data_IF_952890024216
#
_entry.id   IF_952890024216
#
_cell.length_a   1.000
_cell.length_b   1.000
_cell.length_c   1.000
_cell.angle_alpha   90.00
_cell.angle_beta   90.00
_cell.angle_gamma   90.00
#
_symmetry.space_group_name_H-M   'P 1'
#
loop_
_entity.id
_entity.type
_entity.pdbx_description
1 polymer ?
#
# COMPACT_ATOMS: atom_id res chain seq x y z
N UNK A 1 7.24 15.67 -2.10
CA UNK A 1 5.81 15.72 -2.95
C UNK A 1 5.15 16.95 -2.61
N UNK A 2 4.68 17.23 -1.65
CA UNK A 2 4.49 19.11 -1.00
C UNK A 2 5.08 19.79 -1.54
N UNK A 3 6.64 19.81 -0.87
CA UNK A 3 7.53 20.47 -1.59
C UNK A 3 7.88 20.77 -2.21
N UNK A 4 7.50 20.07 -3.64
CA UNK A 4 7.70 20.28 -5.11
C UNK A 4 6.13 21.21 -5.26
N UNK A 5 4.96 20.60 -4.83
CA UNK A 5 4.10 21.90 -5.22
C UNK A 5 3.65 22.99 -5.29
N UNK A 6 4.28 23.23 -3.62
CA UNK A 6 4.70 24.46 -2.98
C UNK A 6 5.49 25.63 -3.88
N UNK A 7 6.77 25.12 -4.53
CA UNK A 7 7.58 25.34 -5.55
C UNK A 7 6.51 25.81 -7.05
N UNK A 8 5.97 24.90 -7.10
CA UNK A 8 5.68 25.16 -8.88
C UNK A 8 3.76 24.86 -8.05
N UNK A 9 3.04 25.56 -7.69
CA UNK A 9 1.41 25.46 -7.21
C UNK A 9 0.54 25.49 -8.82
N UNK A 10 0.34 25.24 -9.67
CA UNK A 10 -0.58 25.11 -10.73
C UNK A 10 -2.07 25.41 -10.68
N UNK A 11 -2.29 26.53 -11.79
CA UNK A 11 -3.99 26.53 -11.72
C UNK A 11 -4.78 25.67 -11.41
N UNK A 12 -4.60 24.47 -12.26
CA UNK A 12 -4.91 23.17 -11.75
C UNK A 12 -4.28 22.03 -12.08
N UNK A 13 -4.97 21.12 -10.78
CA UNK A 13 -3.94 19.85 -10.29
C UNK A 13 -4.71 18.89 -10.92
N UNK A 14 -4.57 18.30 -12.36
CA UNK A 14 -5.02 16.77 -12.54
C UNK A 14 -4.01 15.64 -12.53
N UNK A 15 -4.55 15.05 -13.10
CA UNK A 15 -3.91 13.45 -13.16
C UNK A 15 -2.85 13.92 -14.20
N UNK A 16 -2.88 14.52 -15.20
CA UNK A 16 -1.42 15.11 -15.98
C UNK A 16 -0.86 15.72 -15.56
N UNK A 17 -0.88 16.75 -14.42
CA UNK A 17 -0.41 17.34 -14.14
C UNK A 17 0.80 16.63 -12.83
N UNK A 18 0.16 16.11 -12.49
CA UNK A 18 0.73 15.20 -11.10
C UNK A 18 1.69 13.90 -11.86
N UNK A 19 1.61 13.89 -12.92
CA UNK A 19 2.38 12.55 -13.90
C UNK A 19 3.73 13.45 -14.18
N UNK A 20 2.89 14.78 -15.22
CA UNK A 20 4.36 15.84 -15.04
C UNK A 20 5.27 15.68 -14.08
N UNK A 21 4.97 15.86 -13.23
CA UNK A 21 5.99 16.36 -12.26
C UNK A 21 6.21 15.34 -11.49
N UNK A 22 6.04 14.00 -11.98
CA UNK A 22 6.39 12.36 -11.48
C UNK A 22 5.84 12.26 -10.15
N UNK A 23 4.91 12.74 -9.57
CA UNK A 23 4.35 12.24 -8.15
C UNK A 23 3.52 11.51 -8.21
N UNK A 24 4.14 10.53 -7.72
CA UNK A 24 3.36 8.86 -6.90
C UNK A 24 3.00 8.66 -7.85
N UNK A 25 3.63 7.78 -9.33
CA UNK A 25 3.69 7.01 -10.50
C UNK A 25 2.39 6.59 -9.86
N UNK A 26 1.15 6.10 -10.67
CA UNK A 26 -0.03 5.29 -10.57
C UNK A 26 -0.75 5.30 -9.18
N UNK A 27 -0.66 6.68 -8.34
CA UNK A 27 -1.52 6.75 -7.59
C UNK A 27 -1.96 8.06 -7.89
N UNK A 28 -1.83 8.80 -8.82
CA UNK A 28 -2.13 10.23 -9.02
C UNK A 28 -3.54 10.79 -8.20
N UNK A 29 -5.00 9.15 -8.83
CA UNK A 29 -5.79 9.60 -7.92
C UNK A 29 -6.24 9.76 -6.77
N UNK A 30 -5.37 9.15 -5.90
CA UNK A 30 -4.96 9.38 -4.81
C UNK A 30 -4.67 10.79 -3.64
N UNK A 31 -3.74 11.04 -4.61
CA UNK A 31 -3.32 12.28 -4.55
C UNK A 31 -3.96 13.60 -4.82
N UNK A 32 -4.82 13.63 -5.90
CA UNK A 32 -6.00 14.54 -6.42
C UNK A 32 -6.85 14.46 -5.08
N UNK A 33 -7.40 13.57 -4.74
CA UNK A 33 -8.71 12.67 -4.12
C UNK A 33 -8.47 14.07 -2.32
N UNK A 34 -6.91 13.53 -2.09
CA UNK A 34 -6.38 13.79 -0.93
C UNK A 34 -6.42 15.51 -0.93
N UNK A 35 -5.98 15.86 -1.98
CA UNK A 35 -5.95 17.39 -2.26
C UNK A 35 -7.03 18.26 -2.37
N UNK A 36 -8.49 17.44 -2.73
CA UNK A 36 -9.85 17.49 -2.64
C UNK A 36 -10.20 17.66 -1.23
N UNK A 37 -9.99 17.07 -0.43
CA UNK A 37 -10.73 16.53 0.85
C UNK A 37 -10.01 18.03 1.73
N UNK A 38 -8.69 17.89 1.78
CA UNK A 38 -8.24 19.18 2.45
C UNK A 38 -8.76 20.81 1.71
N UNK A 39 -9.40 20.47 0.69
CA UNK A 39 -10.09 22.16 0.17
C UNK A 39 -8.75 22.88 -0.54
N UNK A 40 -7.85 21.85 -0.79
CA UNK A 40 -6.52 22.83 -1.73
C UNK A 40 -7.18 23.05 -2.95
N UNK A 41 -7.55 22.16 -3.60
CA UNK A 41 -8.24 21.98 -4.50
C UNK A 41 -9.73 21.95 -4.93
N UNK A 42 -10.70 22.01 -6.27
CA UNK A 42 -11.98 21.76 -6.03
C UNK A 42 -12.30 20.37 -6.94
N UNK A 43 -13.79 20.01 -7.05
CA UNK A 43 -13.64 18.96 -7.65
C UNK A 43 -13.32 18.53 -8.94
N UNK A 44 -13.14 19.74 -9.72
CA UNK A 44 -12.85 20.38 -11.19
C UNK A 44 -11.04 20.06 -11.20
N UNK A 45 -10.36 19.93 -10.17
CA UNK A 45 -8.94 20.13 -9.96
C UNK A 45 -8.22 21.42 -10.03
N UNK A 46 -9.16 22.79 -9.84
CA UNK A 46 -8.42 23.71 -10.22
C UNK A 46 -8.16 24.29 -8.63
N UNK A 47 -7.04 24.73 -8.31
CA UNK A 47 -6.84 25.30 -7.09
C UNK A 47 -7.85 26.38 -6.25
N UNK A 48 -8.39 26.14 -5.15
CA UNK A 48 -8.78 27.13 -4.27
C UNK A 48 -7.72 28.52 -4.01
N UNK A 49 -8.22 29.54 -3.26
CA UNK A 49 -7.43 30.68 -2.70
C UNK A 49 -7.11 30.74 -1.32
N UNK A 50 -7.55 29.79 -0.92
CA UNK A 50 -7.41 29.07 0.70
C UNK A 50 -6.11 28.19 0.60
N UNK A 51 -6.35 27.46 -0.87
CA UNK A 51 -5.23 26.60 -1.23
C UNK A 51 -3.75 27.12 -1.41
N UNK A 52 -4.12 27.80 -2.40
CA UNK A 52 -3.14 28.63 -2.89
C UNK A 52 -2.26 29.74 -1.79
N UNK A 53 -3.00 30.54 -0.87
CA UNK A 53 -2.84 31.35 -0.04
C UNK A 53 -1.47 30.36 1.01
N UNK A 54 -2.02 29.35 1.29
CA UNK A 54 -1.06 28.61 2.19
C UNK A 54 -0.08 27.89 2.06
N UNK A 55 0.05 27.27 0.42
CA UNK A 55 1.08 26.59 -0.29
C UNK A 55 1.99 27.79 -0.82
N UNK A 56 1.75 29.33 -0.97
CA UNK A 56 2.65 30.04 -1.21
C UNK A 56 3.73 30.59 0.13
N UNK A 57 3.07 30.42 1.29
CA UNK A 57 3.50 30.77 2.45
C UNK A 57 5.25 29.94 2.45
N UNK A 58 6.03 30.85 3.65
CA UNK A 58 7.72 30.18 3.45
C UNK A 58 7.30 28.82 4.64
N UNK A 59 7.82 27.92 4.80
CA UNK A 59 8.52 27.29 5.33
C UNK A 59 7.49 26.70 7.19
N UNK A 60 7.97 27.41 7.98
CA UNK A 60 7.41 27.90 9.13
C UNK A 60 5.73 28.12 8.84
N UNK A 61 5.21 28.83 8.24
CA UNK A 61 4.17 29.61 8.10
C UNK A 61 3.12 28.53 7.36
N UNK A 62 3.96 27.71 6.24
CA UNK A 62 2.71 26.62 5.37
C UNK A 62 2.74 25.56 6.44
N UNK A 63 3.62 24.78 7.23
CA UNK A 63 2.93 24.27 8.24
C UNK A 63 1.74 24.68 9.26
N UNK A 64 1.73 25.60 9.77
CA UNK A 64 0.96 26.31 10.36
C UNK A 64 -0.37 26.03 9.58
N UNK A 65 -0.45 27.06 8.69
CA UNK A 65 -1.85 26.78 7.42
C UNK A 65 -2.14 25.71 6.81
N UNK A 66 -1.21 24.66 6.82
CA UNK A 66 -1.40 23.48 6.77
C UNK A 66 -2.61 22.53 7.75
N UNK A 67 -1.73 22.76 8.67
CA UNK A 67 -2.37 22.26 10.18
C UNK A 67 -4.03 23.18 10.03
N UNK A 68 -4.25 24.22 9.81
CA UNK A 68 -5.46 24.65 9.66
C UNK A 68 -6.53 24.28 8.58
N UNK A 69 -5.90 24.13 7.39
CA UNK A 69 -6.59 23.21 6.57
C UNK A 69 -6.81 21.76 6.91
N UNK A 70 -6.11 20.85 7.60
CA UNK A 70 -6.28 19.58 8.17
C UNK A 70 -7.17 19.49 9.31
N UNK A 71 -7.37 20.51 10.10
CA UNK A 71 -8.09 20.73 11.37
C UNK A 71 -9.46 21.27 10.53
N UNK A 72 -9.87 21.84 9.59
CA UNK A 72 -11.10 22.53 8.66
C UNK A 72 -11.71 20.92 8.15
N UNK A 73 -10.47 20.17 7.64
CA UNK A 73 -10.88 19.18 6.78
C UNK A 73 -11.09 17.54 7.19
N UNK A 74 -10.91 17.53 9.26
CA UNK A 74 -11.54 16.53 9.97
C UNK A 74 -11.67 17.31 10.99
N UNK A 75 -12.43 18.33 10.76
CA UNK A 75 -13.78 18.98 12.10
C UNK A 75 -13.93 18.01 13.11
N UNK A 76 -14.81 17.03 12.77
CA UNK A 76 -15.18 16.36 13.62
C UNK A 76 -14.36 15.47 14.45
N UNK A 77 -13.39 14.95 13.51
CA UNK A 77 -11.80 14.55 14.49
C UNK A 77 -11.30 15.07 15.69
N UNK A 78 -11.45 16.68 15.50
CA UNK A 78 -11.01 17.55 16.23
C UNK A 78 -11.83 18.45 17.11
N UNK A 79 -13.07 17.80 17.08
CA UNK A 79 -14.87 18.38 17.80
C UNK A 79 -14.42 17.06 18.55
N UNK A 80 -14.44 15.68 18.43
CA UNK A 80 -14.22 14.36 20.10
C UNK A 80 -12.85 14.79 20.55
N UNK A 81 -12.21 14.97 19.79
CA UNK A 81 -10.71 14.44 20.77
C UNK A 81 -9.75 15.65 20.71
N UNK A 82 -9.92 16.80 20.26
CA UNK A 82 -9.15 18.41 20.73
C UNK A 82 -7.55 17.63 19.87
N UNK A 83 -6.83 18.84 20.94
CA UNK A 83 -5.75 18.60 19.92
C UNK A 83 -5.04 17.09 20.30
N UNK A 84 -5.64 16.82 20.65
CA UNK A 84 -5.08 15.21 21.27
C UNK A 84 -4.74 14.43 20.14
N UNK A 85 -5.63 14.64 19.10
CA UNK A 85 -6.07 14.51 17.78
C UNK A 85 -4.89 14.04 16.76
N UNK A 86 -3.49 14.86 17.01
CA UNK A 86 -2.32 14.77 16.76
C UNK A 86 -1.66 13.98 17.59
N UNK A 87 -1.58 13.60 18.38
CA UNK A 87 -1.11 12.57 19.24
C UNK A 87 -1.28 11.17 19.46
N UNK A 88 -2.91 10.55 18.54
CA UNK A 88 -3.14 9.21 18.61
C UNK A 88 -1.95 8.45 17.75
N UNK A 89 -2.71 7.22 18.48
CA UNK A 89 -1.91 6.26 17.92
C UNK A 89 -2.56 5.69 16.80
N UNK A 90 -1.90 4.47 15.71
CA UNK A 90 -2.63 4.46 14.49
C UNK A 90 -3.52 3.64 14.69
N UNK A 91 -3.93 2.64 15.51
CA UNK A 91 -4.53 2.04 16.03
C UNK A 91 -6.20 2.47 16.52
N UNK A 92 -6.00 3.17 16.78
CA UNK A 92 -6.86 4.48 17.98
C UNK A 92 -7.43 5.13 16.58
N UNK A 93 -6.64 5.69 15.74
CA UNK A 93 -7.54 6.87 14.59
C UNK A 93 -8.25 5.76 13.67
N UNK A 94 -7.97 4.48 13.55
CA UNK A 94 -8.67 3.24 12.74
C UNK A 94 -9.48 2.95 13.57
N UNK A 95 -9.78 3.10 14.79
CA UNK A 95 -11.00 2.63 15.37
C UNK A 95 -12.05 3.80 15.41
N UNK A 96 -11.64 5.15 15.44
CA UNK A 96 -12.35 6.45 15.40
C UNK A 96 -12.68 5.83 13.98
N UNK A 97 -12.09 6.06 12.61
CA UNK A 97 -12.36 6.24 11.78
C UNK A 97 -13.15 5.47 11.06
N UNK A 98 -13.54 4.12 11.63
CA UNK A 98 -14.51 2.89 11.44
C UNK A 98 -15.59 2.99 12.05
N UNK A 99 -15.67 3.84 13.40
CA UNK A 99 -16.82 3.98 14.35
C UNK A 99 -17.75 5.48 13.84
N UNK A 100 -17.20 6.53 13.15
CA UNK A 100 -17.48 7.53 12.95
C UNK A 100 -18.11 7.10 11.08
N UNK A 101 -17.56 7.42 9.96
CA UNK A 101 -17.44 6.83 8.79
C UNK A 101 -17.90 5.45 8.37
N UNK A 102 -18.66 4.47 9.03
CA UNK A 102 -18.93 3.39 9.02
C UNK A 102 -18.05 2.55 8.21
N UNK A 103 -16.75 2.54 8.32
CA UNK A 103 -15.99 1.66 6.84
C UNK A 103 -15.71 1.06 7.54
N UNK A 104 -15.11 -0.11 6.49
CA UNK A 104 -13.93 -1.32 6.94
C UNK A 104 -12.71 -1.25 7.41
N UNK A 105 -11.91 -1.99 7.87
CA UNK A 105 -10.71 -2.46 8.58
C UNK A 105 -9.63 -1.76 7.56
N UNK A 106 -9.57 -2.19 6.61
CA UNK A 106 -9.18 -1.51 5.32
C UNK A 106 -8.92 -0.33 5.27
N UNK A 107 -10.18 0.14 4.92
CA UNK A 107 -10.39 2.03 4.75
C UNK A 107 -9.95 2.36 5.69
N UNK A 108 -10.17 2.38 7.08
CA UNK A 108 -9.90 3.22 8.13
C UNK A 108 -8.49 2.95 8.31
N UNK A 109 -7.83 1.90 8.24
CA UNK A 109 -6.03 1.99 8.14
C UNK A 109 -5.71 2.55 6.93
N UNK A 110 -6.35 3.24 5.97
CA UNK A 110 -5.66 3.86 4.58
C UNK A 110 -6.02 5.71 5.41
N UNK A 111 -6.66 5.71 5.98
CA UNK A 111 -7.40 7.01 6.47
C UNK A 111 -6.41 7.43 7.25
N UNK A 112 -6.20 6.77 8.82
CA UNK A 112 -5.50 6.93 9.56
C UNK A 112 -3.93 7.08 9.09
N UNK A 113 -3.26 6.41 7.83
CA UNK A 113 -2.31 6.16 7.73
C UNK A 113 -2.06 7.79 6.65
N UNK A 114 -3.09 8.44 6.10
CA UNK A 114 -3.26 9.31 5.34
C UNK A 114 -3.27 10.94 6.65
N UNK A 115 -3.65 10.54 7.45
CA UNK A 115 -4.10 11.65 8.29
C UNK A 115 -2.66 11.59 9.30
N UNK A 116 -1.88 10.84 9.67
CA UNK A 116 -0.55 10.72 10.03
C UNK A 116 0.65 11.45 8.83
N UNK A 117 0.22 11.35 7.65
CA UNK A 117 0.92 11.57 6.78
C UNK A 117 0.99 13.85 6.67
N UNK A 118 -0.42 13.65 7.19
CA UNK A 118 -0.94 14.91 7.08
C UNK A 118 -0.46 15.86 8.35
N UNK A 119 -0.24 15.30 9.62
CA UNK A 119 0.02 15.50 10.85
C UNK A 119 1.59 15.71 10.64
N UNK A 120 2.49 14.57 10.06
CA UNK A 120 3.96 14.89 9.98
C UNK A 120 4.08 16.51 8.74
N UNK A 121 3.29 16.62 7.66
CA UNK A 121 3.73 17.75 7.04
C UNK A 121 3.59 19.00 7.73
N UNK A 122 2.42 18.86 8.49
CA UNK A 122 1.97 20.20 9.47
C UNK A 122 3.26 20.12 10.93
N UNK A 123 3.99 19.26 10.93
CA UNK A 123 5.01 19.40 12.17
C UNK A 123 4.70 19.02 13.05
N UNK A 124 3.24 17.96 13.45
CA UNK A 124 3.36 16.82 14.41
C UNK A 124 4.24 15.86 14.08
N UNK A 125 4.72 15.49 15.10
CA UNK A 125 5.62 14.15 15.56
C UNK A 125 4.51 12.93 16.22
N UNK A 126 4.02 12.43 15.07
CA UNK A 126 3.53 10.86 15.82
C UNK A 126 4.65 9.68 15.95
N UNK A 127 4.46 9.55 17.14
CA UNK A 127 5.33 8.48 18.23
C UNK A 127 6.61 8.18 17.32
N UNK A 128 7.57 9.77 17.40
CA UNK A 128 8.66 9.16 17.20
C UNK A 128 9.79 8.46 16.24
N UNK A 129 8.41 8.32 15.06
CA UNK A 129 8.91 7.95 13.29
C UNK A 129 8.36 9.14 12.35
N UNK A 130 9.52 9.90 12.04
CA UNK A 130 9.09 10.82 11.15
C UNK A 130 9.03 10.21 9.87
N UNK A 131 8.03 9.97 9.33
CA UNK A 131 7.21 9.70 7.89
C UNK A 131 8.45 9.91 7.25
N UNK A 132 9.28 9.72 6.80
CA UNK A 132 10.53 10.00 5.39
C UNK A 132 9.84 9.07 4.57
N UNK A 133 9.91 10.18 3.70
CA UNK A 133 8.90 9.95 2.13
C UNK A 133 10.19 9.07 1.58
N UNK A 134 9.52 8.12 1.11
CA UNK A 134 10.25 6.76 0.33
C UNK A 134 11.00 5.64 1.11
N UNK A 135 10.64 5.23 1.72
CA UNK A 135 11.29 3.50 2.10
C UNK A 135 11.67 3.26 0.84
N UNK A 136 12.75 3.26 0.50
CA UNK A 136 13.46 2.58 -0.78
C UNK A 136 13.49 1.17 -0.18
N UNK A 137 12.75 0.18 -1.14
CA UNK A 137 13.48 -1.71 -1.11
C UNK A 137 14.06 -2.22 0.63
N UNK A 138 12.87 -2.60 0.79
CA UNK A 138 13.29 -3.72 1.86
C UNK A 138 14.29 -4.73 1.45
N UNK A 139 15.40 -4.95 2.14
CA UNK A 139 16.51 -5.81 1.95
C UNK A 139 15.85 -7.08 2.78
N UNK A 140 15.94 -8.36 2.36
CA UNK A 140 15.66 -9.63 3.49
C UNK A 140 17.13 -9.84 4.36
N UNK A 141 17.09 -9.36 5.54
CA UNK A 141 17.62 -10.53 6.46
C UNK A 141 17.40 -11.78 6.41
N UNK A 142 19.10 -12.16 6.57
CA UNK A 142 19.19 -13.68 6.56
C UNK A 142 19.02 -14.27 7.74
N UNK A 143 17.97 -15.22 7.96
CA UNK A 143 17.45 -15.81 8.82
C UNK A 143 18.41 -16.93 8.75
N UNK A 144 19.68 -17.48 9.92
CA UNK A 144 19.81 -18.31 10.16
C UNK A 144 19.07 -19.42 10.95
N UNK A 145 18.93 -20.38 10.48
CA UNK A 145 17.91 -21.72 10.64
C UNK A 145 18.93 -22.54 11.44
N UNK A 146 18.96 -22.44 12.62
CA UNK A 146 19.45 -23.28 13.63
C UNK A 146 19.03 -24.95 13.40
N UNK A 147 19.58 -25.58 12.48
CA UNK A 147 19.36 -27.03 12.51
C UNK A 147 19.22 -28.06 14.09
N UNK A 148 18.09 -28.79 14.21
CA UNK A 148 17.70 -29.82 14.80
C UNK A 148 17.23 -30.80 14.26
N UNK A 149 18.08 -32.06 14.59
CA UNK A 149 18.22 -33.29 13.97
C UNK A 149 17.42 -33.93 15.00
N UNK A 150 16.50 -34.45 14.31
CA UNK A 150 15.63 -35.90 14.35
C UNK A 150 15.91 -37.19 14.06
N UNK A 151 16.06 -37.94 14.96
CA UNK A 151 16.06 -39.34 15.28
C UNK A 151 15.47 -39.92 14.15
N UNK A 152 16.16 -41.38 13.56
CA UNK A 152 15.07 -42.90 12.99
C UNK A 152 14.06 -43.32 13.71
N UNK A 153 13.27 -43.54 13.12
CA UNK A 153 12.68 -44.79 12.96
C UNK A 153 11.37 -45.28 11.59
N UNK A 154 11.83 -47.07 11.48
CA UNK A 154 11.56 -47.48 10.53
C UNK A 154 10.77 -48.21 10.33
N UNK A 155 9.51 -48.14 9.98
CA UNK A 155 9.02 -49.62 8.72
C UNK A 155 8.32 -49.80 7.95
N UNK A 156 7.75 -50.17 6.71
CA UNK A 156 7.23 -51.55 6.35
C UNK A 156 5.61 -50.60 6.03
N UNK A 157 5.21 -50.60 4.34
CA UNK A 157 4.69 -51.79 3.73
C UNK A 157 4.67 -51.06 1.89
N UNK A 158 5.22 -52.26 1.44
CA UNK A 158 4.75 -52.20 -0.01
C UNK A 158 3.31 -51.59 -0.33
N UNK A 159 3.44 -50.95 -1.91
CA UNK A 159 2.67 -51.37 -2.90
C UNK A 159 3.49 -50.97 -4.38
N UNK A 160 3.86 -51.64 -5.07
CA UNK A 160 4.67 -51.93 -6.93
C UNK A 160 3.60 -51.20 -7.66
N UNK A 161 3.88 -50.11 -8.45
CA UNK A 161 3.58 -50.02 -9.51
C UNK A 161 4.44 -49.24 -10.54
N UNK A 162 4.83 -50.20 -11.33
CA UNK A 162 6.41 -50.76 -12.21
C UNK A 162 6.06 -48.78 -13.29
N UNK A 163 7.65 -48.34 -13.60
CA UNK A 163 7.66 -47.34 -14.26
C UNK A 163 8.54 -47.68 -15.04
N UNK A 164 8.54 -47.91 -16.72
CA UNK A 164 9.46 -48.50 -17.70
C UNK A 164 10.44 -47.53 -17.63
N UNK A 165 11.72 -48.45 -17.63
CA UNK A 165 13.12 -47.86 -17.70
C UNK A 165 13.37 -47.26 -19.07
N UNK A 166 14.50 -46.60 -19.11
CA UNK A 166 15.22 -46.23 -20.22
C UNK A 166 16.33 -44.81 -19.86
N UNK A 167 17.26 -44.79 -19.33
CA UNK A 167 19.17 -45.43 -20.26
C UNK A 167 19.40 -43.87 -20.09
N UNK A 168 20.39 -44.02 -19.40
CA UNK A 168 21.88 -43.64 -19.60
C UNK A 168 22.56 -42.45 -20.56
N UNK A 169 22.78 -41.21 -19.28
CA UNK A 169 24.14 -41.15 -18.77
C UNK A 169 24.56 -39.72 -20.01
N UNK A 170 24.99 -38.75 -18.98
CA UNK A 170 26.11 -37.69 -19.06
C UNK A 170 26.75 -36.78 -18.10
N UNK A 171 27.47 -36.94 -17.52
CA UNK A 171 27.90 -35.86 -16.81
C UNK A 171 28.11 -34.21 -17.84
N UNK A 172 27.52 -32.95 -17.50
CA UNK A 172 27.52 -31.91 -17.54
C UNK A 172 27.06 -30.29 -17.39
N UNK A 173 28.01 -29.99 -16.79
CA UNK A 173 27.48 -28.78 -16.10
C UNK A 173 26.72 -27.56 -17.18
N UNK A 174 25.61 -27.71 -16.45
CA UNK A 174 24.57 -26.05 -17.29
C UNK A 174 23.54 -26.58 -16.26
N UNK A 175 22.94 -25.00 -16.01
CA UNK A 175 22.25 -24.43 -15.22
C UNK A 175 20.61 -25.15 -15.42
N UNK A 176 20.56 -26.42 -15.12
CA UNK A 176 18.93 -26.41 -14.98
C UNK A 176 17.97 -25.94 -14.85
N UNK A 177 17.21 -24.96 -15.48
CA UNK A 177 16.51 -24.29 -14.73
C UNK A 177 15.18 -24.69 -14.11
N UNK A 178 15.08 -24.97 -13.36
CA UNK A 178 13.47 -26.03 -12.61
C UNK A 178 12.68 -24.25 -12.58
N UNK A 179 11.71 -24.58 -13.93
CA UNK A 179 10.73 -23.23 -13.31
C UNK A 179 9.83 -24.05 -12.23
N UNK A 180 9.56 -23.36 -11.03
CA UNK A 180 8.09 -23.76 -10.27
C UNK A 180 6.93 -22.24 -10.66
N UNK A 181 5.98 -22.65 -11.17
CA UNK A 181 4.84 -21.79 -10.87
C UNK A 181 4.06 -21.91 -10.25
N UNK A 182 3.74 -21.32 -9.41
CA UNK A 182 3.05 -21.18 -8.28
C UNK A 182 1.74 -20.49 -8.60
N UNK A 183 0.43 -20.61 -9.06
CA UNK A 183 -0.52 -19.91 -9.26
C UNK A 183 -1.41 -20.44 -8.33
N UNK A 184 -2.21 -19.10 -7.94
CA UNK A 184 -3.23 -19.14 -6.77
C UNK A 184 -4.32 -18.18 -7.40
N UNK A 185 -5.45 -18.68 -7.49
CA UNK A 185 -6.69 -18.05 -8.36
C UNK A 185 -8.05 -18.42 -6.92
N UNK A 186 -8.23 -17.35 -6.88
CA UNK A 186 -9.16 -16.44 -5.55
C UNK A 186 -10.28 -16.90 -6.49
N UNK A 187 -11.23 -17.96 -6.13
CA UNK A 187 -12.54 -18.19 -6.59
C UNK A 187 -13.93 -17.61 -5.88
N UNK A 188 -14.86 -17.22 -7.28
CA UNK A 188 -15.98 -16.07 -6.27
C UNK A 188 -16.57 -17.35 -5.90
N UNK A 189 -17.56 -17.30 -4.85
CA UNK A 189 -18.21 -18.42 -4.07
C UNK A 189 -19.64 -18.70 -4.56
N UNK A 190 -20.00 -18.53 -5.95
CA UNK A 190 -20.64 -18.75 -6.97
C UNK A 190 -20.35 -19.34 -8.12
N UNK A 191 -19.04 -19.72 -8.45
CA UNK A 191 -18.34 -20.37 -9.51
C UNK A 191 -19.50 -21.65 -9.61
N UNK A 192 -19.08 -21.91 -10.99
CA UNK A 192 -20.50 -22.96 -11.05
C UNK A 192 -19.06 -24.39 -11.42
N UNK A 193 -19.52 -25.56 -12.17
CA UNK A 193 -18.51 -26.59 -11.78
C UNK A 193 -17.68 -26.51 -13.41
N UNK A 194 -18.76 -26.28 -14.19
CA UNK A 194 -18.22 -26.11 -15.43
C UNK A 194 -16.96 -24.77 -15.54
N UNK A 195 -17.07 -23.49 -14.45
CA UNK A 195 -16.26 -22.49 -14.70
C UNK A 195 -15.40 -23.58 -14.08
N UNK A 196 -15.17 -24.23 -13.01
CA UNK A 196 -13.39 -24.72 -12.59
C UNK A 196 -13.22 -25.38 -13.60
N UNK A 197 -13.79 -26.13 -14.31
CA UNK A 197 -13.73 -27.34 -15.43
C UNK A 197 -12.52 -26.67 -16.42
N UNK A 198 -12.84 -25.44 -17.22
CA UNK A 198 -12.87 -24.14 -18.14
C UNK A 198 -11.43 -24.00 -17.70
N UNK A 199 -11.23 -23.41 -16.12
CA UNK A 199 -10.04 -22.38 -15.71
C UNK A 199 -8.55 -24.03 -15.70
N UNK A 200 -9.07 -25.21 -15.27
CA UNK A 200 -8.02 -26.23 -15.18
C UNK A 200 -7.90 -26.68 -16.71
N UNK A 201 -8.94 -26.35 -17.50
CA UNK A 201 -8.58 -27.00 -18.90
C UNK A 201 -7.21 -26.15 -19.47
N UNK A 202 -7.65 -24.68 -18.89
CA UNK A 202 -6.82 -23.95 -19.74
C UNK A 202 -5.38 -23.69 -19.07
N UNK A 203 -5.10 -24.41 -17.78
CA UNK A 203 -4.14 -24.18 -17.03
C UNK A 203 -3.37 -25.74 -17.78
N UNK A 204 -3.91 -26.66 -17.93
CA UNK A 204 -3.40 -28.00 -18.50
C UNK A 204 -2.54 -27.80 -20.08
N UNK A 205 -3.28 -27.02 -20.48
CA UNK A 205 -3.22 -26.68 -22.16
C UNK A 205 -1.86 -25.45 -22.47
N UNK A 206 -1.78 -24.72 -21.30
CA UNK A 206 -0.63 -23.88 -21.61
C UNK A 206 0.43 -23.53 -20.52
N UNK A 207 0.13 -25.03 -19.81
CA UNK A 207 1.55 -25.11 -18.33
C UNK A 207 1.99 -26.34 -18.83
N UNK A 208 1.75 -26.96 -20.02
CA UNK A 208 2.70 -28.35 -20.33
C UNK A 208 3.10 -28.38 -21.90
#
# INVERSE_FOLDING_TARGET
MIGYLRKNFPATVTSETVKKFSLAPNNESYVINALQFLGVIDEEGKRTEKGHDVFVLSDPEFAKGFEGLVKEAYSDLFEVRGDDAWSLSRPELVSYFRTTDKTSDVVGSRQAKLFQVFASIAGHEIDGKKIDGAATKSAPKPKTTKIKPAAKQKASSDLKVNSPKGSDGRSGGGSDMSLTVRIEINLPGNGTQETYDAIFKSIRANLY
#
